data_IF_724465954071
#
_entry.id   IF_724465954071
#
_cell.length_a   1.000
_cell.length_b   1.000
_cell.length_c   1.000
_cell.angle_alpha   90.00
_cell.angle_beta   90.00
_cell.angle_gamma   90.00
#
_symmetry.space_group_name_H-M   'P 1'
#
loop_
_entity.id
_entity.type
_entity.pdbx_description
1 polymer ?
#
# COMPACT_ATOMS: atom_id res chain seq x y z
N UNK A 1 -13.15 12.39 -31.80
CA UNK A 1 -13.84 12.22 -29.57
C UNK A 1 -12.80 12.43 -28.80
N UNK A 2 -13.31 13.68 -27.99
CA UNK A 2 -12.77 13.94 -27.29
C UNK A 2 -13.04 12.71 -25.71
N UNK A 3 -11.99 12.17 -25.52
CA UNK A 3 -12.15 11.03 -24.28
C UNK A 3 -12.19 11.90 -22.85
N UNK A 4 -13.71 11.98 -22.75
CA UNK A 4 -14.22 12.43 -21.12
C UNK A 4 -13.25 12.23 -19.96
N UNK A 5 -12.14 12.49 -18.76
CA UNK A 5 -11.19 12.69 -17.77
C UNK A 5 -12.55 11.43 -17.07
N UNK A 6 -11.94 10.11 -17.02
CA UNK A 6 -12.70 9.12 -15.99
C UNK A 6 -12.19 9.59 -14.73
N UNK A 7 -13.09 9.82 -13.59
CA UNK A 7 -13.27 9.56 -11.95
C UNK A 7 -12.53 8.41 -11.61
N UNK A 8 -11.30 9.13 -10.83
CA UNK A 8 -10.42 7.74 -10.24
C UNK A 8 -10.82 6.77 -10.07
N UNK A 9 -12.32 6.49 -9.23
CA UNK A 9 -12.45 5.65 -8.55
C UNK A 9 -13.47 4.59 -9.94
N UNK A 10 -13.98 5.49 -10.87
CA UNK A 10 -14.04 4.55 -11.80
C UNK A 10 -13.53 4.27 -13.11
N UNK A 11 -12.23 4.50 -12.94
CA UNK A 11 -11.20 4.19 -13.38
C UNK A 11 -10.47 2.92 -12.61
N UNK A 12 -10.32 3.08 -11.23
CA UNK A 12 -9.89 1.51 -10.45
C UNK A 12 -10.78 0.84 -10.74
N UNK A 13 -12.17 0.91 -10.79
CA UNK A 13 -13.22 0.11 -11.46
C UNK A 13 -12.87 -0.58 -12.39
N UNK A 14 -12.65 -0.01 -13.82
CA UNK A 14 -12.24 -0.16 -14.75
C UNK A 14 -10.82 -1.30 -14.94
N UNK A 15 -9.92 -0.98 -14.00
CA UNK A 15 -9.30 -1.81 -14.27
C UNK A 15 -9.27 -2.88 -13.11
N UNK A 16 -10.35 -2.79 -11.91
CA UNK A 16 -10.02 -4.13 -11.47
C UNK A 16 -10.95 -5.39 -12.41
N UNK A 17 -11.98 -4.63 -12.91
CA UNK A 17 -12.69 -5.08 -13.97
C UNK A 17 -11.86 -5.90 -14.52
N UNK A 18 -10.93 -5.78 -15.49
CA UNK A 18 -10.36 -5.99 -16.51
C UNK A 18 -9.31 -7.10 -15.90
N UNK A 19 -8.65 -6.64 -14.56
CA UNK A 19 -7.33 -7.41 -14.18
C UNK A 19 -7.95 -8.91 -14.02
N UNK A 20 -9.49 -8.56 -13.17
CA UNK A 20 -9.92 -9.96 -12.95
C UNK A 20 -10.89 -10.61 -14.73
N UNK A 21 -10.54 -10.44 -15.81
CA UNK A 21 -11.44 -10.78 -17.02
C UNK A 21 -12.67 -10.94 -16.42
N UNK A 22 -13.20 -9.61 -15.87
CA UNK A 22 -14.84 -9.75 -15.44
C UNK A 22 -16.34 -9.38 -16.45
N UNK A 23 -16.59 -10.06 -17.13
CA UNK A 23 -17.79 -9.18 -17.40
C UNK A 23 -18.59 -8.19 -16.72
N UNK A 24 -19.59 -6.79 -17.65
CA UNK A 24 -19.96 -6.11 -16.67
C UNK A 24 -21.62 -6.55 -15.85
N UNK A 25 -21.76 -8.13 -16.05
CA UNK A 25 -22.64 -9.14 -15.78
C UNK A 25 -21.93 -9.50 -14.20
N UNK A 26 -21.07 -10.08 -14.17
CA UNK A 26 -20.21 -10.44 -13.18
C UNK A 26 -19.90 -9.54 -12.20
N UNK A 27 -19.30 -8.27 -12.86
CA UNK A 27 -18.79 -7.57 -11.69
C UNK A 27 -19.89 -6.79 -11.35
N UNK A 28 -21.09 -6.48 -11.89
CA UNK A 28 -22.56 -6.10 -10.76
C UNK A 28 -22.48 -6.93 -9.70
N UNK A 29 -22.82 -8.11 -10.36
CA UNK A 29 -22.76 -9.97 -9.40
C UNK A 29 -22.49 -9.68 -8.59
N UNK A 30 -21.07 -9.45 -8.29
CA UNK A 30 -20.42 -9.55 -7.58
C UNK A 30 -20.25 -8.09 -6.39
N UNK A 31 -20.47 -7.05 -6.79
CA UNK A 31 -21.37 -5.44 -6.17
C UNK A 31 -22.29 -6.12 -5.20
N UNK A 32 -23.17 -6.70 -5.99
CA UNK A 32 -24.15 -6.25 -5.45
C UNK A 32 -24.23 -7.79 -4.55
N UNK A 33 -22.74 -8.98 -4.00
CA UNK A 33 -22.94 -9.45 -3.22
C UNK A 33 -23.33 -8.74 -1.32
N UNK A 34 -23.13 -7.07 -1.96
CA UNK A 34 -23.48 -6.54 -0.92
C UNK A 34 -24.99 -6.31 -1.02
N UNK A 35 -25.94 -6.75 -0.12
CA UNK A 35 -27.61 -6.33 -0.18
C UNK A 35 -27.87 -5.06 -0.01
N UNK A 36 -27.44 -4.15 -0.10
CA UNK A 36 -27.62 -2.48 0.23
C UNK A 36 -27.16 -1.84 -1.35
N UNK A 37 -26.52 -2.59 -1.93
CA UNK A 37 -26.19 -2.78 -3.34
C UNK A 37 -27.12 -2.76 -4.32
N UNK A 38 -27.60 -2.16 -5.33
CA UNK A 38 -28.38 -2.24 -6.66
C UNK A 38 -27.20 -1.71 -7.83
N UNK A 39 -26.54 -2.51 -8.27
CA UNK A 39 -25.45 -2.40 -9.04
C UNK A 39 -26.21 -2.78 -10.66
N UNK A 40 -26.59 -1.99 -11.55
CA UNK A 40 -27.08 -2.11 -13.17
C UNK A 40 -25.46 -2.63 -14.25
N UNK A 41 -25.22 -3.91 -14.74
CA UNK A 41 -24.03 -3.86 -15.76
C UNK A 41 -24.31 -3.04 -16.55
N UNK A 42 -25.36 -2.49 -17.08
CA UNK A 42 -25.39 -1.44 -18.34
C UNK A 42 -24.82 -0.11 -17.74
N UNK A 43 -25.26 0.66 -16.56
CA UNK A 43 -24.58 1.21 -15.88
C UNK A 43 -23.23 1.67 -15.67
N UNK A 44 -22.68 -0.01 -14.99
CA UNK A 44 -21.48 0.13 -14.56
C UNK A 44 -20.87 0.29 -15.95
N UNK A 45 -20.91 -0.32 -17.30
CA UNK A 45 -20.33 -0.07 -18.90
C UNK A 45 -20.86 1.17 -18.86
N UNK A 46 -21.77 2.15 -19.02
CA UNK A 46 -21.87 3.93 -18.99
C UNK A 46 -20.97 4.89 -18.63
N UNK A 47 -20.71 4.32 -17.03
CA UNK A 47 -19.97 4.89 -15.99
C UNK A 47 -18.12 4.75 -16.95
N UNK A 48 -18.22 3.25 -16.53
CA UNK A 48 -16.35 3.34 -17.01
C UNK A 48 -16.24 3.48 -18.82
N UNK A 49 -17.26 3.46 -19.62
CA UNK A 49 -16.85 4.55 -20.99
C UNK A 49 -16.95 6.09 -21.03
N UNK A 50 -17.55 5.90 -19.66
CA UNK A 50 -17.51 7.59 -19.60
C UNK A 50 -18.88 8.11 -20.41
N UNK A 51 -19.49 7.55 -20.66
CA UNK A 51 -20.77 8.36 -21.28
C UNK A 51 -21.96 8.79 -20.34
N UNK A 52 -21.27 8.21 -18.89
CA UNK A 52 -22.15 8.91 -17.50
C UNK A 52 -21.28 9.17 -16.46
N UNK A 53 -21.78 10.10 -15.74
CA UNK A 53 -21.61 9.91 -14.82
C UNK A 53 -22.49 9.70 -13.19
N UNK A 54 -21.04 8.79 -12.08
CA UNK A 54 -22.20 8.04 -11.18
C UNK A 54 -22.79 9.02 -10.21
N UNK A 55 -23.45 9.14 -9.18
CA UNK A 55 -23.81 10.04 -8.24
C UNK A 55 -22.76 9.68 -7.31
N UNK A 56 -22.76 10.85 -6.46
CA UNK A 56 -21.94 10.69 -5.14
C UNK A 56 -22.23 9.05 -4.23
N UNK A 57 -23.02 8.81 -4.29
CA UNK A 57 -23.69 7.81 -3.20
C UNK A 57 -23.45 6.40 -3.85
N UNK A 58 -23.08 6.26 -5.53
CA UNK A 58 -23.10 5.66 -6.31
C UNK A 58 -21.33 5.20 -6.81
N UNK A 59 -20.87 6.29 -6.86
CA UNK A 59 -19.29 6.52 -6.23
C UNK A 59 -18.81 5.88 -5.10
N UNK A 60 -19.63 6.47 -3.92
CA UNK A 60 -19.27 5.68 -2.53
C UNK A 60 -19.45 3.89 -2.32
N UNK A 61 -20.30 3.40 -2.89
CA UNK A 61 -20.85 2.25 -3.18
C UNK A 61 -19.34 1.25 -3.90
N UNK A 62 -19.06 2.35 -5.05
CA UNK A 62 -17.90 1.66 -5.96
C UNK A 62 -16.92 1.73 -4.59
N UNK A 63 -16.13 2.87 -4.31
CA UNK A 63 -15.30 3.05 -3.38
C UNK A 63 -14.95 1.79 -2.39
N UNK A 64 -16.04 1.49 -1.79
CA UNK A 64 -16.66 1.03 -0.58
C UNK A 64 -16.33 -0.72 -1.03
N UNK A 65 -16.80 -1.29 -2.47
CA UNK A 65 -16.63 -2.45 -2.88
C UNK A 65 -15.03 -2.61 -3.16
N UNK A 66 -14.27 -1.83 -4.15
CA UNK A 66 -12.80 -2.25 -4.64
C UNK A 66 -12.13 -1.89 -3.49
N UNK A 67 -12.12 -1.12 -2.24
CA UNK A 67 -11.95 -1.84 -1.33
C UNK A 67 -11.76 -2.72 -0.83
N UNK A 68 -13.14 -3.45 -0.51
CA UNK A 68 -13.24 -4.61 -0.12
C UNK A 68 -12.54 -5.66 -0.80
N UNK A 69 -12.77 -5.43 -1.96
CA UNK A 69 -11.72 -6.09 -3.13
C UNK A 69 -10.33 -6.29 -3.14
N UNK A 70 -9.75 -5.27 -2.65
CA UNK A 70 -7.97 -5.05 -2.23
C UNK A 70 -8.05 -5.74 -0.90
N UNK A 71 -8.71 -5.97 0.11
CA UNK A 71 -8.39 -5.79 1.25
C UNK A 71 -8.22 -7.83 1.26
N UNK A 72 -9.45 -8.34 0.26
CA UNK A 72 -9.57 -9.61 0.04
C UNK A 72 -8.12 -10.13 -0.48
N UNK A 73 -7.62 -9.38 -1.64
CA UNK A 73 -6.68 -9.97 -2.16
C UNK A 73 -5.42 -10.16 -1.47
N UNK A 74 -5.41 -8.82 -0.56
CA UNK A 74 -3.81 -8.74 0.53
C UNK A 74 -4.55 -9.83 1.00
N UNK A 75 -5.12 -9.94 1.76
CA UNK A 75 -5.29 -10.98 2.99
C UNK A 75 -5.08 -12.59 2.69
N UNK A 76 -5.81 -12.73 1.05
CA UNK A 76 -5.89 -14.38 0.59
C UNK A 76 -4.06 -14.50 0.33
N UNK A 77 -3.35 -13.51 -0.38
CA UNK A 77 -1.88 -13.21 -0.75
C UNK A 77 -1.46 -13.53 0.92
N UNK A 78 -1.62 -12.58 1.58
CA UNK A 78 -1.14 -13.15 3.00
C UNK A 78 -1.59 -14.57 4.25
N UNK A 79 -2.37 -14.90 3.93
CA UNK A 79 -2.94 -16.31 4.00
C UNK A 79 -2.25 -17.87 3.39
N UNK A 80 -2.38 -18.04 2.32
CA UNK A 80 -1.63 -18.59 1.72
C UNK A 80 -0.24 -19.06 1.56
N UNK A 81 0.78 -18.51 1.72
CA UNK A 81 2.05 -18.63 1.76
C UNK A 81 2.99 -18.04 2.77
N UNK A 82 2.42 -17.58 4.22
CA UNK A 82 3.25 -16.68 4.83
C UNK A 82 4.34 -17.29 5.71
N UNK A 83 5.74 -17.13 5.24
CA UNK A 83 6.38 -17.34 5.88
C UNK A 83 7.21 -16.73 6.94
N UNK A 84 7.04 -17.14 8.01
CA UNK A 84 7.39 -15.98 9.43
C UNK A 84 8.91 -16.10 10.23
N UNK A 85 9.31 -15.33 10.27
CA UNK A 85 10.57 -15.08 11.06
C UNK A 85 10.46 -15.36 12.71
N UNK A 86 11.14 -15.89 13.60
CA UNK A 86 11.17 -15.62 15.26
C UNK A 86 11.90 -14.21 15.42
N UNK A 87 11.04 -13.88 16.48
CA UNK A 87 11.82 -12.81 16.80
C UNK A 87 13.07 -12.46 17.21
N UNK A 88 13.59 -13.37 17.62
CA UNK A 88 14.68 -13.57 18.31
C UNK A 88 15.59 -13.40 17.38
N UNK A 89 15.59 -13.86 15.87
CA UNK A 89 16.38 -13.63 14.46
C UNK A 89 15.88 -12.31 14.67
N UNK A 90 14.43 -12.01 14.14
CA UNK A 90 14.84 -10.63 13.60
C UNK A 90 15.09 -9.33 14.98
N UNK A 91 15.45 -9.50 16.31
CA UNK A 91 16.75 -9.11 17.14
C UNK A 91 17.73 -9.16 16.70
N UNK A 92 18.03 -10.47 16.39
CA UNK A 92 19.67 -10.54 16.12
C UNK A 92 19.34 -8.98 14.58
N UNK A 93 19.16 -9.51 13.59
CA UNK A 93 19.11 -8.54 12.50
C UNK A 93 19.04 -6.70 12.85
N UNK A 94 17.88 -6.65 13.75
CA UNK A 94 17.86 -5.73 14.26
C UNK A 94 18.79 -4.56 14.72
N UNK A 95 19.76 -5.69 15.40
CA UNK A 95 20.91 -5.23 16.30
C UNK A 95 20.09 -4.70 17.88
N UNK A 96 19.16 -5.43 18.58
CA UNK A 96 18.47 -5.19 19.40
C UNK A 96 18.50 -6.46 19.94
N UNK A 97 18.18 -5.81 21.63
CA UNK A 97 18.20 -7.25 22.29
C UNK A 97 16.66 -7.77 22.58
N UNK A 98 16.33 -9.13 22.45
CA UNK A 98 15.09 -9.61 22.24
C UNK A 98 14.06 -9.10 22.81
N UNK A 99 14.54 -8.87 24.44
CA UNK A 99 14.20 -7.90 25.56
C UNK A 99 13.23 -6.98 24.87
N UNK A 100 14.43 -5.80 24.16
CA UNK A 100 13.53 -4.64 23.60
C UNK A 100 12.95 -4.57 22.01
N UNK A 101 13.00 -6.06 21.30
CA UNK A 101 12.30 -6.15 20.42
C UNK A 101 10.51 -6.51 20.79
N UNK A 102 10.73 -7.60 21.47
CA UNK A 102 9.56 -7.54 22.24
C UNK A 102 8.81 -6.67 22.79
N UNK A 103 9.16 -5.33 23.56
CA UNK A 103 8.48 -4.87 23.79
C UNK A 103 7.95 -3.31 22.88
N UNK A 104 8.86 -3.28 21.40
CA UNK A 104 8.66 -2.43 20.22
C UNK A 104 7.14 -2.90 19.64
N UNK A 105 7.82 -4.66 19.45
CA UNK A 105 6.23 -5.26 19.35
C UNK A 105 5.10 -5.36 19.46
N UNK A 106 5.42 -5.61 21.50
CA UNK A 106 3.98 -5.02 21.80
C UNK A 106 3.25 -3.85 21.88
N UNK A 107 4.30 -2.99 21.77
CA UNK A 107 3.92 -1.41 21.33
C UNK A 107 3.15 -1.25 19.89
N UNK A 108 3.60 -1.75 19.09
CA UNK A 108 2.85 -1.64 17.91
C UNK A 108 1.26 -2.37 17.99
N UNK A 109 1.51 -3.76 18.16
CA UNK A 109 0.18 -4.31 18.59
C UNK A 109 -1.26 -3.49 19.39
N UNK A 110 -0.60 -2.88 20.00
CA UNK A 110 -1.13 -2.17 21.32
C UNK A 110 -1.77 -0.59 20.33
N UNK A 111 -0.85 -0.21 19.53
CA UNK A 111 -1.27 0.96 18.69
C UNK A 111 -2.12 0.65 17.60
N UNK A 112 -1.95 -0.49 16.63
CA UNK A 112 -2.90 -1.52 15.68
C UNK A 112 -4.48 -1.26 16.73
N UNK A 113 -4.51 -1.66 17.77
CA UNK A 113 -5.10 -1.86 18.11
C UNK A 113 -6.28 -1.03 18.74
N UNK A 114 -5.34 0.25 18.57
CA UNK A 114 -6.38 1.50 19.06
C UNK A 114 -6.71 2.22 17.94
N UNK A 115 -5.91 2.28 17.14
CA UNK A 115 -6.21 2.80 15.66
C UNK A 115 -7.09 2.02 15.21
N UNK A 116 -7.79 0.67 15.40
CA UNK A 116 -9.06 -0.21 15.27
C UNK A 116 -9.98 0.12 15.41
N UNK A 117 -10.05 0.71 17.09
CA UNK A 117 -10.92 0.97 17.80
C UNK A 117 -11.39 2.58 17.25
N UNK A 118 -10.27 3.60 17.49
CA UNK A 118 -10.72 4.71 16.91
C UNK A 118 -11.29 4.95 15.52
N UNK A 119 -11.29 4.14 14.80
CA UNK A 119 -12.15 4.02 13.27
C UNK A 119 -13.63 3.64 13.53
N UNK A 120 -13.75 2.49 14.46
CA UNK A 120 -15.25 2.41 14.83
C UNK A 120 -15.65 3.83 15.26
N UNK A 121 -15.13 3.96 16.62
CA UNK A 121 -16.12 5.31 17.06
C UNK A 121 -16.78 6.44 16.38
N UNK A 122 -16.11 6.58 14.96
CA UNK A 122 -16.50 7.57 14.10
C UNK A 122 -17.35 7.66 13.26
N UNK A 123 -18.16 6.22 13.15
CA UNK A 123 -19.33 6.10 12.49
C UNK A 123 -18.90 6.09 10.91
N UNK A 124 -17.58 5.88 10.55
CA UNK A 124 -17.34 6.10 9.37
C UNK A 124 -17.30 4.22 8.93
N UNK A 125 -17.87 3.98 7.89
CA UNK A 125 -17.90 3.03 7.49
C UNK A 125 -16.55 2.78 6.82
N UNK A 126 -15.86 2.29 7.39
CA UNK A 126 -14.87 2.47 7.78
C UNK A 126 -13.62 1.91 6.23
N UNK A 127 -12.26 2.90 6.56
CA UNK A 127 -11.26 1.72 6.38
C UNK A 127 -10.66 0.27 5.80
N UNK A 128 -11.76 0.02 6.55
CA UNK A 128 -11.62 -1.42 7.46
C UNK A 128 -12.97 -1.77 7.44
N UNK A 129 -14.02 -2.15 7.12
CA UNK A 129 -14.99 -2.37 7.82
C UNK A 129 -15.33 -3.98 7.25
N UNK A 130 -15.04 -4.54 8.75
CA UNK A 130 -14.33 -6.02 9.13
C UNK A 130 -15.48 -7.16 8.55
N UNK A 131 -16.54 -6.95 7.44
CA UNK A 131 -17.56 -8.02 7.09
C UNK A 131 -16.94 -8.36 5.85
N UNK A 132 -15.82 -8.93 5.59
CA UNK A 132 -15.20 -10.39 4.90
C UNK A 132 -14.86 -9.93 3.42
N UNK A 133 -13.82 -10.22 3.08
CA UNK A 133 -12.64 -11.15 2.99
C UNK A 133 -11.50 -10.77 2.99
N UNK A 134 -11.00 -12.58 3.69
CA UNK A 134 -9.80 -11.78 4.42
C UNK A 134 -9.92 -12.38 6.27
N UNK A 135 -8.93 -13.21 6.75
CA UNK A 135 -9.31 -13.96 7.73
C UNK A 135 -8.72 -12.85 9.02
N UNK A 136 -7.79 -11.72 8.19
CA UNK A 136 -7.57 -10.42 9.32
C UNK A 136 -7.81 -9.43 8.61
N UNK A 137 -7.64 -8.24 9.18
CA UNK A 137 -7.70 -6.78 8.61
C UNK A 137 -6.86 -6.16 8.40
N UNK A 138 -6.33 -4.90 7.58
CA UNK A 138 -4.97 -4.04 7.48
C UNK A 138 -4.55 -3.47 8.98
N UNK A 139 -5.73 -3.17 9.94
CA UNK A 139 -5.07 -3.08 11.17
C UNK A 139 -5.04 -3.91 12.10
N UNK A 140 -5.25 -5.50 11.82
CA UNK A 140 -5.16 -6.51 12.69
C UNK A 140 -3.71 -6.86 13.02
N UNK A 141 -3.56 -6.91 14.57
CA UNK A 141 -2.02 -6.77 14.78
C UNK A 141 -1.59 -8.72 14.17
N UNK A 142 -2.54 -9.39 13.71
CA UNK A 142 -2.46 -10.76 13.71
C UNK A 142 -2.08 -11.15 12.11
N UNK A 143 -1.97 -9.62 11.35
CA UNK A 143 -1.51 -9.61 10.02
C UNK A 143 0.07 -9.40 10.11
N UNK A 144 0.97 -8.81 11.24
CA UNK A 144 2.33 -8.74 11.17
C UNK A 144 2.74 -9.56 12.33
N UNK A 145 2.50 -9.88 13.35
CA UNK A 145 2.75 -10.37 14.62
C UNK A 145 1.62 -11.53 15.11
N UNK A 146 2.42 -12.58 15.46
CA UNK A 146 1.56 -13.49 15.84
C UNK A 146 2.42 -14.20 16.88
N UNK A 147 1.97 -13.88 18.21
CA UNK A 147 2.07 -14.42 19.55
C UNK A 147 2.42 -15.90 19.50
N UNK A 148 3.84 -16.33 19.84
CA UNK A 148 4.41 -17.82 20.15
C UNK A 148 5.30 -17.92 21.24
N UNK A 149 6.27 -19.25 21.31
CA UNK A 149 7.23 -19.32 22.41
C UNK A 149 7.88 -19.86 21.96
N UNK A 150 9.05 -19.96 22.62
CA UNK A 150 10.59 -21.05 22.54
C UNK A 150 10.43 -21.74 23.92
N UNK A 151 11.44 -22.71 23.76
CA UNK A 151 11.70 -23.15 24.68
C UNK A 151 13.47 -22.53 24.79
N UNK A 152 13.90 -22.00 26.35
CA UNK A 152 15.12 -21.89 26.05
C UNK A 152 16.10 -23.45 26.62
N UNK A 153 17.47 -23.70 25.23
CA UNK A 153 17.66 -24.38 25.61
C UNK A 153 18.80 -24.57 27.25
N UNK A 154 19.08 -23.90 27.89
CA UNK A 154 19.77 -24.12 28.77
C UNK A 154 18.94 -24.49 30.27
N UNK A 155 17.80 -23.85 30.04
CA UNK A 155 16.66 -24.21 31.76
C UNK A 155 15.83 -24.57 31.56
N UNK A 156 15.38 -25.37 29.88
CA UNK A 156 13.83 -25.92 29.33
C UNK A 156 12.74 -25.27 30.21
N UNK A 157 12.98 -23.80 29.72
CA UNK A 157 11.81 -23.14 30.59
C UNK A 157 10.95 -22.58 29.11
N UNK A 158 9.84 -22.14 29.26
CA UNK A 158 9.28 -21.69 28.04
C UNK A 158 8.78 -20.07 27.93
N UNK A 159 9.57 -19.39 27.14
CA UNK A 159 9.41 -17.81 27.26
C UNK A 159 8.59 -17.45 26.14
N UNK A 160 8.37 -16.07 26.41
CA UNK A 160 7.42 -15.43 25.10
C UNK A 160 8.05 -14.89 24.16
N UNK A 161 7.64 -15.16 22.70
CA UNK A 161 8.43 -14.65 21.34
C UNK A 161 7.00 -14.44 20.72
N UNK A 162 7.47 -13.83 19.29
CA UNK A 162 6.60 -14.02 18.23
C UNK A 162 7.03 -14.30 17.22
N UNK A 163 6.35 -14.67 15.77
CA UNK A 163 6.43 -14.87 14.59
C UNK A 163 5.94 -13.74 14.08
N UNK A 164 6.80 -13.28 13.13
CA UNK A 164 6.68 -12.08 12.88
C UNK A 164 6.27 -12.28 11.12
N UNK A 165 5.68 -11.61 10.16
CA UNK A 165 5.39 -11.52 9.21
C UNK A 165 6.75 -10.56 8.65
N UNK A 166 6.66 -10.51 6.82
CA UNK A 166 6.83 -9.69 6.27
C UNK A 166 6.70 -8.19 6.55
N UNK A 167 5.58 -7.81 6.53
CA UNK A 167 4.92 -7.02 6.87
C UNK A 167 5.19 -6.34 8.35
N UNK A 168 5.30 -7.47 9.09
CA UNK A 168 5.89 -7.16 10.65
C UNK A 168 7.49 -6.53 10.80
N UNK A 169 8.42 -7.52 9.62
CA UNK A 169 9.22 -6.75 9.78
C UNK A 169 9.64 -5.38 9.27
N UNK A 170 8.42 -5.27 8.05
CA UNK A 170 8.46 -3.59 7.27
C UNK A 170 8.12 -3.10 8.15
N UNK A 171 7.06 -3.16 9.61
CA UNK A 171 6.29 -2.30 10.33
C UNK A 171 7.49 -2.04 11.71
N UNK A 172 8.52 -3.00 11.85
CA UNK A 172 9.60 -2.67 12.91
C UNK A 172 10.85 -1.66 12.13
N UNK A 173 11.03 -2.07 11.32
CA UNK A 173 12.16 -1.27 10.59
C UNK A 173 11.43 0.16 10.17
N UNK A 174 10.25 0.97 10.39
CA UNK A 174 9.84 1.89 10.57
C UNK A 174 10.10 3.10 11.51
N UNK A 175 10.48 4.28 11.58
CA UNK A 175 10.49 4.95 12.35
C UNK A 175 9.67 5.71 13.28
N UNK A 176 8.47 5.55 12.25
CA UNK A 176 7.30 6.21 12.92
C UNK A 176 6.11 5.63 14.18
N UNK A 177 6.02 5.70 15.46
CA UNK A 177 5.69 5.59 16.41
C UNK A 177 4.44 6.28 16.70
N UNK A 178 3.26 6.04 17.85
CA UNK A 178 2.43 6.20 18.24
C UNK A 178 0.93 5.98 17.25
N UNK A 179 0.28 5.63 17.88
CA UNK A 179 -1.26 5.44 17.14
C UNK A 179 -1.38 5.81 15.64
N UNK A 180 -1.12 7.03 15.50
CA UNK A 180 -1.38 7.74 14.33
C UNK A 180 0.17 7.07 13.27
N UNK A 181 0.92 7.25 13.56
CA UNK A 181 2.23 6.60 12.95
C UNK A 181 2.45 4.78 12.93
N UNK A 182 1.45 4.12 13.63
CA UNK A 182 1.47 3.07 13.18
C UNK A 182 0.49 2.59 12.09
N UNK A 183 -0.76 3.35 12.53
CA UNK A 183 -2.15 3.36 11.30
C UNK A 183 -1.24 4.08 10.25
N UNK A 184 -0.29 4.93 10.02
CA UNK A 184 -0.10 5.29 8.72
C UNK A 184 1.05 4.49 8.37
N UNK A 185 1.87 3.65 8.91
CA UNK A 185 2.56 2.82 8.65
C UNK A 185 2.22 0.88 8.11
N UNK A 186 1.15 0.96 8.45
CA UNK A 186 0.50 -0.01 8.31
C UNK A 186 -0.04 -0.27 7.01
N UNK A 187 -1.15 1.22 6.71
CA UNK A 187 -1.59 1.54 5.69
C UNK A 187 -0.71 1.62 4.16
N UNK A 188 0.65 2.39 4.47
CA UNK A 188 1.44 2.29 3.49
C UNK A 188 2.49 1.42 2.84
N UNK A 189 2.94 0.51 4.06
CA UNK A 189 3.19 -0.88 3.69
C UNK A 189 2.16 -1.85 3.13
N UNK A 190 1.14 -1.61 3.22
CA UNK A 190 0.41 -2.86 2.21
C UNK A 190 -0.54 -2.46 1.32
N UNK A 191 -0.37 -0.99 0.88
CA UNK A 191 -0.39 -0.01 -0.34
C UNK A 191 0.74 -0.72 -1.10
N UNK A 192 2.08 -0.34 -0.75
CA UNK A 192 2.84 -0.42 -1.51
C UNK A 192 3.26 -2.01 -1.76
N UNK A 193 3.08 -3.24 -1.11
CA UNK A 193 2.80 -4.85 -1.01
C UNK A 193 1.49 -4.60 -2.48
N UNK A 194 0.65 -4.02 -2.06
CA UNK A 194 -0.76 -4.00 -3.86
C UNK A 194 0.21 -4.09 -4.66
N UNK A 195 0.65 -2.47 -4.93
CA UNK A 195 1.27 -1.95 -6.17
C UNK A 195 1.93 -3.00 -6.61
N UNK A 196 2.98 -3.93 -5.87
CA UNK A 196 3.62 -4.44 -5.96
C UNK A 196 3.34 -5.72 -6.77
N UNK A 197 2.38 -6.38 -6.15
CA UNK A 197 1.85 -7.31 -7.05
C UNK A 197 1.09 -7.23 -8.14
N UNK A 198 0.18 -5.71 -8.40
CA UNK A 198 -0.13 -5.76 -9.50
C UNK A 198 1.23 -5.30 -11.04
N UNK A 199 2.39 -5.08 -10.39
CA UNK A 199 3.60 -4.83 -11.21
C UNK A 199 4.38 -6.24 -11.23
N UNK A 200 4.04 -6.90 -10.75
CA UNK A 200 4.41 -8.74 -11.02
C UNK A 200 3.99 -9.70 -12.53
N UNK A 201 2.56 -9.09 -12.87
CA UNK A 201 1.37 -9.56 -13.50
C UNK A 201 1.96 -8.44 -14.76
N UNK A 202 2.99 -8.20 -14.95
CA UNK A 202 3.67 -7.50 -16.38
C UNK A 202 5.01 -7.99 -16.14
N UNK A 203 4.82 -8.51 -17.66
CA UNK A 203 6.11 -9.38 -17.86
C UNK A 203 7.40 -8.20 -17.83
N UNK A 204 8.65 -8.78 -17.20
CA UNK A 204 9.55 -8.30 -17.02
C UNK A 204 10.19 -6.95 -18.39
N UNK A 205 10.16 -5.40 -18.49
CA UNK A 205 10.66 -5.08 -19.51
C UNK A 205 11.69 -6.15 -20.24
N UNK A 206 11.24 -6.15 -21.62
CA UNK A 206 11.35 -6.81 -22.66
C UNK A 206 12.70 -5.94 -22.63
N UNK A 207 14.71 -6.57 -22.87
CA UNK A 207 15.62 -5.99 -23.03
C UNK A 207 15.24 -4.52 -23.79
N UNK A 208 15.51 -2.94 -22.98
CA UNK A 208 16.06 -1.99 -23.50
C UNK A 208 16.54 -1.95 -24.64
N UNK A 209 15.92 -1.44 -26.08
CA UNK A 209 16.70 -1.21 -27.15
C UNK A 209 17.73 -0.75 -26.73
N UNK A 210 18.43 -1.55 -28.01
CA UNK A 210 20.31 -1.40 -27.43
C UNK A 210 20.33 0.28 -28.23
N UNK A 211 20.58 1.47 -27.82
CA UNK A 211 21.00 2.46 -28.86
C UNK A 211 22.31 2.63 -28.78
N UNK A 212 23.01 2.91 -29.76
CA UNK A 212 24.57 2.29 -30.10
C UNK A 212 24.99 3.80 -29.42
N UNK A 213 26.37 3.58 -28.84
CA UNK A 213 26.85 4.66 -28.56
C UNK A 213 27.63 5.64 -29.20
N UNK A 214 27.42 6.69 -28.92
CA UNK A 214 28.31 8.02 -29.07
C UNK A 214 28.77 8.19 -27.62
N UNK A 215 30.15 8.17 -27.51
CA UNK A 215 30.69 8.86 -26.51
C UNK A 215 31.10 10.14 -26.57
N UNK A 216 30.60 11.07 -25.15
CA UNK A 216 30.92 12.38 -24.94
C UNK A 216 30.98 11.96 -23.55
N UNK A 217 31.53 12.61 -22.72
CA UNK A 217 31.74 12.93 -20.94
C UNK A 217 31.97 12.08 -19.95
N UNK A 218 33.13 11.41 -20.12
CA UNK A 218 33.82 10.98 -18.78
C UNK A 218 33.60 11.39 -17.60
N UNK A 219 32.50 11.29 -16.90
CA UNK A 219 32.38 11.63 -15.46
C UNK A 219 31.50 10.08 -15.19
N UNK A 220 32.01 9.46 -14.79
CA UNK A 220 31.49 8.34 -14.07
C UNK A 220 29.61 8.53 -13.04
N UNK A 221 28.74 8.88 -13.19
CA UNK A 221 27.71 9.20 -12.17
C UNK A 221 27.68 7.60 -11.59
N UNK A 222 28.24 8.16 -10.21
CA UNK A 222 27.98 6.69 -9.16
C UNK A 222 27.05 6.65 -9.09
N UNK A 223 26.49 5.38 -9.08
CA UNK A 223 24.94 5.34 -9.04
C UNK A 223 24.86 4.72 -7.71
N UNK A 224 23.75 5.38 -6.97
CA UNK A 224 23.34 5.98 -5.69
C UNK A 224 23.54 4.93 -5.12
N UNK A 225 24.42 4.23 -4.43
CA UNK A 225 24.53 2.79 -3.19
C UNK A 225 23.49 2.75 -2.39
N UNK A 226 22.53 3.75 -1.36
CA UNK A 226 21.87 3.47 -0.49
C UNK A 226 20.17 3.54 -1.19
N UNK A 227 19.40 2.94 -0.67
CA UNK A 227 17.64 3.41 -1.13
C UNK A 227 17.62 4.57 -0.54
N UNK A 228 17.63 5.37 -0.15
CA UNK A 228 17.51 6.63 0.58
C UNK A 228 17.94 7.63 -0.62
N UNK A 229 19.40 7.43 -1.07
CA UNK A 229 19.99 8.19 -2.31
C UNK A 229 18.98 7.79 -3.92
N UNK A 230 18.71 6.07 -3.84
CA UNK A 230 17.46 6.33 -5.16
C UNK A 230 16.48 7.13 -4.73
N UNK A 231 15.81 7.08 -3.67
CA UNK A 231 14.25 7.77 -3.54
C UNK A 231 14.49 9.19 -3.48
N UNK A 232 15.53 9.61 -3.18
CA UNK A 232 15.78 10.84 -3.82
C UNK A 232 16.35 11.37 -4.66
N UNK A 233 16.84 10.69 -6.25
CA UNK A 233 16.95 10.48 -7.11
C UNK A 233 15.83 10.98 -7.72
N UNK A 234 14.90 9.78 -7.24
CA UNK A 234 13.66 9.84 -8.27
C UNK A 234 12.43 10.99 -7.58
N UNK A 235 12.84 11.63 -6.85
CA UNK A 235 12.17 12.81 -6.06
C UNK A 235 12.14 13.57 -7.17
N UNK A 236 13.85 13.85 -6.82
CA UNK A 236 14.45 15.07 -7.96
C UNK A 236 14.11 15.59 -9.79
N UNK A 237 13.88 13.68 -9.94
CA UNK A 237 13.46 13.67 -11.31
C UNK A 237 12.08 14.10 -11.38
N UNK A 238 11.70 13.44 -10.53
CA UNK A 238 9.88 13.75 -10.40
C UNK A 238 9.44 15.00 -10.30
N UNK A 239 9.98 15.55 -9.19
CA UNK A 239 10.05 16.82 -9.25
C UNK A 239 9.90 18.24 -10.24
N UNK A 240 11.29 17.61 -11.00
CA UNK A 240 11.47 18.13 -12.31
C UNK A 240 10.92 18.21 -13.51
N UNK A 241 10.27 16.99 -13.72
CA UNK A 241 9.00 16.25 -14.44
C UNK A 241 7.76 17.10 -14.47
N UNK A 242 7.03 17.53 -13.19
CA UNK A 242 6.02 18.26 -12.70
C UNK A 242 6.23 19.90 -12.97
N UNK A 243 7.72 20.25 -12.73
CA UNK A 243 8.01 21.71 -13.07
C UNK A 243 7.60 21.61 -15.15
N UNK A 244 8.48 20.85 -15.68
CA UNK A 244 8.53 20.89 -17.13
C UNK A 244 7.22 20.63 -17.47
N UNK A 245 6.32 19.70 -17.24
CA UNK A 245 4.98 19.23 -17.91
C UNK A 245 3.98 20.77 -17.38
N UNK A 246 4.61 21.53 -16.26
CA UNK A 246 3.30 22.30 -16.06
C UNK A 246 3.06 23.60 -17.39
N UNK A 247 1.10 23.10 -17.24
CA UNK A 247 0.63 23.61 -18.32
C UNK A 247 0.10 25.27 -18.70
N UNK A 248 -0.11 25.56 -17.37
CA UNK A 248 -0.51 27.05 -16.58
C UNK A 248 0.75 27.74 -16.01
N UNK A 249 0.86 28.71 -15.46
CA UNK A 249 1.63 29.74 -14.82
C UNK A 249 1.54 29.65 -13.59
N UNK A 250 0.00 29.21 -12.89
CA UNK A 250 -0.33 28.87 -11.25
C UNK A 250 0.49 27.58 -11.07
N UNK A 251 0.49 26.52 -11.88
CA UNK A 251 0.94 24.84 -11.72
C UNK A 251 2.42 25.20 -11.40
N UNK A 252 2.92 25.68 -12.75
CA UNK A 252 4.20 26.11 -12.50
C UNK A 252 4.78 26.75 -11.41
N UNK A 253 3.96 27.73 -10.87
CA UNK A 253 4.21 28.53 -9.42
C UNK A 253 4.54 27.60 -8.53
N UNK A 254 3.36 26.92 -8.15
CA UNK A 254 2.96 25.54 -7.28
C UNK A 254 4.07 24.18 -7.34
N UNK A 255 4.52 24.24 -8.25
CA UNK A 255 5.54 23.04 -8.67
C UNK A 255 6.50 23.75 -7.88
N UNK A 256 7.36 24.90 -8.88
CA UNK A 256 8.19 25.49 -7.84
C UNK A 256 8.41 25.84 -6.31
N UNK A 257 6.92 26.59 -5.88
CA UNK A 257 6.96 26.68 -4.33
C UNK A 257 7.58 24.86 -3.40
N UNK A 258 6.55 24.04 -4.20
CA UNK A 258 7.11 22.16 -3.34
C UNK A 258 8.16 22.24 -3.25
N UNK A 259 8.94 22.52 -4.16
CA UNK A 259 9.95 21.83 -5.18
C UNK A 259 11.20 22.46 -3.65
N UNK A 260 11.05 23.84 -3.59
CA UNK A 260 11.84 24.70 -2.86
C UNK A 260 11.45 24.34 -1.32
N UNK A 261 10.26 24.08 -1.14
CA UNK A 261 9.99 23.28 0.29
C UNK A 261 10.69 21.85 0.65
N UNK A 262 10.68 21.10 0.04
CA UNK A 262 11.22 20.23 -0.35
C UNK A 262 12.87 19.64 -0.12
N UNK A 263 13.24 20.94 -0.68
CA UNK A 263 15.05 21.35 -0.64
C UNK A 263 15.36 22.26 0.55
N UNK A 264 14.50 22.40 1.21
CA UNK A 264 14.59 23.06 2.54
C UNK A 264 14.27 22.11 3.93
N UNK A 265 13.76 21.26 3.80
CA UNK A 265 13.12 20.21 4.62
C UNK A 265 14.62 19.19 4.24
N UNK A 266 15.41 19.28 3.08
CA UNK A 266 16.27 18.20 3.07
C UNK A 266 17.94 18.69 3.26
N UNK A 267 17.40 19.49 3.18
CA UNK A 267 19.01 20.44 3.69
C UNK A 267 19.09 20.54 5.21
N UNK A 268 18.81 20.13 6.19
CA UNK A 268 18.67 20.08 7.81
C UNK A 268 18.76 18.98 8.08
#
# INVERSE_FOLDING_TARGET
MKTKKLNNTIAELKDYRERNGLTYQELADRMNQDPSYNMDPSRLRLWIVGESHPLDTSLKQVELFLRREYTNDITNYFSKDVKYIDSRLVAQWAGKTHRHLMRDIRKHVDDLKKAQEQLKDRGAQTWADPQSAGKYGILDPDLYFIESSFIDPQNKTKYPSFLVSRLGCEMIANKMTGVKGTQFTALYINEFHRLRNETEAIPAPQEAPKIEQESLFDHEPQAPQTQEERDLEYLKRRLLNDVLESTTVLELGKNIVKTLELITVLDK
#
